data_IF_217612958578
#
_entry.id   IF_217612958578
#
_cell.length_a   1.000
_cell.length_b   1.000
_cell.length_c   1.000
_cell.angle_alpha   90.00
_cell.angle_beta   90.00
_cell.angle_gamma   90.00
#
_symmetry.space_group_name_H-M   'P 1'
#
loop_
_entity.id
_entity.type
_entity.pdbx_description
1 polymer ?
#
# COMPACT_ATOMS: atom_id res chain seq x y z
N UNK A 1 29.78 -19.72 23.03
CA UNK A 1 29.29 -18.98 21.91
C UNK A 1 28.26 -18.49 22.49
N UNK A 2 28.14 -17.09 22.75
CA UNK A 2 26.99 -16.38 23.49
C UNK A 2 26.04 -16.01 22.22
N UNK A 3 25.14 -16.93 21.86
CA UNK A 3 23.61 -16.69 21.19
C UNK A 3 23.29 -15.52 21.82
N UNK A 4 23.48 -13.99 21.37
CA UNK A 4 23.25 -12.62 21.51
C UNK A 4 21.01 -13.12 21.09
N UNK A 5 20.58 -13.06 22.18
CA UNK A 5 19.30 -12.94 21.72
C UNK A 5 18.93 -11.61 21.16
N UNK A 6 18.67 -11.23 19.78
CA UNK A 6 18.43 -10.37 19.11
C UNK A 6 17.25 -10.22 19.78
N UNK A 7 17.09 -8.90 20.83
CA UNK A 7 16.05 -8.56 21.29
C UNK A 7 15.06 -7.98 20.17
N UNK A 8 13.76 -9.10 20.56
CA UNK A 8 12.68 -8.41 19.68
C UNK A 8 12.20 -6.94 19.88
N UNK A 9 12.08 -6.96 19.01
CA UNK A 9 11.93 -5.14 18.27
C UNK A 9 10.75 -4.43 18.76
N UNK A 10 9.73 -5.30 19.11
CA UNK A 10 8.28 -5.50 19.67
C UNK A 10 7.83 -6.40 20.38
N UNK A 11 6.73 -6.58 20.72
CA UNK A 11 5.97 -7.37 21.19
C UNK A 11 4.45 -7.15 20.55
N UNK A 12 3.40 -8.06 19.55
CA UNK A 12 2.38 -7.76 19.64
C UNK A 12 1.38 -7.18 20.52
N UNK A 13 0.50 -5.92 20.70
CA UNK A 13 -0.24 -5.85 21.78
C UNK A 13 0.36 -5.08 22.92
N UNK A 14 1.50 -4.59 23.20
CA UNK A 14 2.49 -4.26 23.99
C UNK A 14 1.68 -2.96 24.33
N UNK A 15 2.16 -2.74 25.87
CA UNK A 15 1.73 -0.72 25.97
C UNK A 15 3.24 0.00 26.39
N UNK A 16 2.84 1.46 26.09
CA UNK A 16 3.42 2.16 26.09
C UNK A 16 2.56 3.09 26.52
N UNK A 17 2.92 2.82 28.36
CA UNK A 17 2.03 3.70 28.90
C UNK A 17 0.83 3.56 28.89
N UNK A 18 -0.85 4.22 28.58
CA UNK A 18 -1.85 3.55 28.44
C UNK A 18 -2.01 3.52 27.01
N UNK A 19 -1.04 3.80 26.23
CA UNK A 19 -1.30 2.98 24.83
C UNK A 19 -0.73 1.80 24.75
N UNK A 20 -1.72 1.03 23.14
CA UNK A 20 -1.73 -0.11 23.08
C UNK A 20 -1.08 0.16 21.96
N UNK A 21 -0.14 -0.86 21.31
CA UNK A 21 0.69 -1.02 20.36
C UNK A 21 0.43 -1.88 19.60
N UNK A 22 0.21 -2.13 18.32
CA UNK A 22 0.08 -2.93 17.76
C UNK A 22 1.01 -2.62 16.11
N UNK A 23 1.50 -4.01 15.34
CA UNK A 23 2.66 -4.13 14.12
C UNK A 23 1.82 -4.78 13.12
N UNK A 24 1.72 -3.77 11.81
CA UNK A 24 1.33 -4.29 10.97
C UNK A 24 2.36 -4.44 9.69
N UNK A 25 2.14 -5.41 8.54
CA UNK A 25 3.26 -5.44 6.98
C UNK A 25 1.92 -5.26 6.28
N UNK A 26 2.11 -4.77 5.19
CA UNK A 26 1.24 -4.17 3.54
C UNK A 26 2.11 -4.79 2.91
N UNK A 27 1.61 -5.90 1.89
CA UNK A 27 2.21 -6.60 0.60
C UNK A 27 2.02 -5.52 -0.43
N UNK A 28 3.01 -5.87 -1.71
CA UNK A 28 2.98 -5.47 -3.06
C UNK A 28 1.27 -5.98 -3.48
N UNK A 29 0.93 -6.94 -2.82
CA UNK A 29 -0.91 -7.11 -3.47
C UNK A 29 -1.25 -6.44 -2.68
N UNK A 30 -0.92 -5.39 -2.18
CA UNK A 30 -2.36 -5.01 -1.07
C UNK A 30 -2.76 -5.55 0.01
N UNK A 31 -2.39 -6.64 0.86
CA UNK A 31 -2.98 -7.30 1.84
C UNK A 31 -2.24 -6.80 3.09
N UNK A 32 -2.54 -6.75 3.99
CA UNK A 32 -2.64 -6.09 5.34
C UNK A 32 -2.32 -7.46 6.29
N UNK A 33 -1.31 -7.56 7.23
CA UNK A 33 -1.28 -8.38 8.26
C UNK A 33 -0.59 -8.22 9.35
N UNK A 34 -0.60 -8.78 10.29
CA UNK A 34 0.03 -8.63 11.82
C UNK A 34 1.62 -8.90 10.95
N UNK A 35 2.90 -7.80 11.92
CA UNK A 35 4.03 -7.78 11.46
C UNK A 35 4.67 -9.32 11.90
N UNK A 36 4.72 -9.99 12.55
CA UNK A 36 5.18 -11.17 13.39
C UNK A 36 3.94 -12.32 12.48
N UNK A 37 3.45 -12.01 11.56
CA UNK A 37 3.18 -13.38 11.40
C UNK A 37 4.10 -14.70 10.63
N UNK A 38 3.81 -15.59 10.58
CA UNK A 38 5.12 -16.53 10.02
C UNK A 38 4.46 -16.35 8.77
N UNK A 39 3.38 -16.53 8.67
CA UNK A 39 2.68 -17.13 6.86
C UNK A 39 1.99 -15.62 6.57
N UNK A 40 2.49 -15.16 5.37
CA UNK A 40 2.50 -13.56 4.59
C UNK A 40 1.05 -14.13 3.22
N UNK A 41 0.32 -14.90 3.60
CA UNK A 41 -0.49 -15.44 2.25
C UNK A 41 -1.87 -14.89 2.41
N UNK A 42 -2.81 -15.01 1.10
CA UNK A 42 -3.99 -14.26 1.25
C UNK A 42 -4.88 -15.17 2.27
N UNK A 43 -4.60 -16.45 2.71
CA UNK A 43 -5.61 -16.83 3.83
C UNK A 43 -4.98 -16.09 5.39
N UNK A 44 -3.92 -16.00 5.66
CA UNK A 44 -3.60 -14.96 6.98
C UNK A 44 -3.85 -13.68 6.76
N UNK A 45 -4.32 -13.02 5.55
CA UNK A 45 -4.43 -11.67 5.90
C UNK A 45 -5.61 -11.04 6.55
N UNK A 46 -5.40 -9.94 7.27
CA UNK A 46 -6.62 -9.09 7.68
C UNK A 46 -7.88 -9.27 6.65
N UNK A 47 -9.58 -9.13 6.94
CA UNK A 47 -10.49 -9.13 6.18
C UNK A 47 -11.64 -8.40 6.76
N UNK A 48 -11.54 -7.97 7.85
CA UNK A 48 -12.27 -7.06 8.50
C UNK A 48 -12.13 -5.61 7.77
N UNK A 49 -13.82 -5.75 7.31
CA UNK A 49 -13.79 -4.58 5.86
C UNK A 49 -14.01 -3.13 7.13
N UNK A 50 -14.11 -3.05 8.10
CA UNK A 50 -14.74 -1.67 8.81
C UNK A 50 -13.14 -1.58 9.64
N UNK A 51 -12.36 -2.66 10.05
CA UNK A 51 -11.19 -2.52 10.64
C UNK A 51 -10.31 -1.88 9.25
N UNK A 52 -10.07 -2.20 8.12
CA UNK A 52 -9.14 -1.91 7.41
C UNK A 52 -9.71 -0.55 6.84
N UNK A 53 -11.11 -0.19 6.39
CA UNK A 53 -11.60 1.10 6.22
C UNK A 53 -10.94 2.20 7.39
N UNK A 54 -11.05 1.63 8.39
CA UNK A 54 -10.55 2.83 9.68
C UNK A 54 -9.31 2.80 9.59
N UNK A 55 -8.53 1.62 9.30
CA UNK A 55 -7.07 1.50 9.08
C UNK A 55 -6.53 2.57 8.26
N UNK A 56 -7.14 2.41 6.84
CA UNK A 56 -6.57 3.36 6.27
C UNK A 56 -7.16 4.41 5.95
N UNK A 57 -8.32 4.77 6.52
CA UNK A 57 -8.51 6.33 6.54
C UNK A 57 -7.62 6.80 7.61
N UNK A 58 -6.48 6.16 8.42
CA UNK A 58 -6.10 6.93 9.71
C UNK A 58 -4.86 6.57 9.53
N UNK A 59 -4.37 6.11 8.40
CA UNK A 59 -2.57 6.09 7.88
C UNK A 59 -2.02 7.22 7.80
N UNK A 60 -1.35 7.49 8.13
CA UNK A 60 -0.03 8.35 7.48
C UNK A 60 1.44 8.37 7.97
N UNK A 61 2.04 9.39 7.99
CA UNK A 61 3.98 9.26 7.88
C UNK A 61 3.49 9.05 9.68
N UNK A 62 4.65 8.35 9.91
CA UNK A 62 4.61 7.84 11.65
C UNK A 62 5.80 8.94 12.08
N UNK A 63 5.19 9.96 12.85
CA UNK A 63 5.87 11.18 13.66
C UNK A 63 5.48 10.59 15.16
N UNK A 64 5.76 9.27 15.21
CA UNK A 64 5.05 8.96 17.27
C UNK A 64 6.40 9.38 18.21
N UNK A 65 7.83 9.44 17.18
CA UNK A 65 9.28 9.10 18.19
C UNK A 65 9.43 8.11 18.43
N UNK A 66 8.11 6.93 17.87
CA UNK A 66 8.21 5.53 17.91
C UNK A 66 8.51 4.37 16.63
N UNK A 67 9.71 4.06 16.68
CA UNK A 67 9.81 3.05 15.37
C UNK A 67 9.57 3.61 14.04
N UNK A 68 10.01 4.59 13.96
CA UNK A 68 9.95 5.62 12.35
C UNK A 68 10.79 5.09 11.59
N UNK A 69 11.93 4.32 11.75
CA UNK A 69 12.73 3.94 11.10
C UNK A 69 12.57 2.45 10.17
N UNK A 70 11.25 1.96 11.14
CA UNK A 70 11.12 0.73 10.98
C UNK A 70 9.91 0.42 10.50
N UNK A 71 8.81 1.35 10.95
CA UNK A 71 7.57 1.44 10.58
C UNK A 71 7.83 2.65 10.25
N UNK A 72 7.41 2.90 9.00
CA UNK A 72 7.36 4.35 8.65
C UNK A 72 5.91 5.21 8.67
N UNK A 73 4.73 4.15 8.57
CA UNK A 73 3.79 4.82 8.86
C UNK A 73 2.93 4.27 9.94
N UNK A 74 1.96 4.89 10.80
CA UNK A 74 0.93 4.55 11.17
C UNK A 74 -0.14 5.09 11.32
N UNK A 75 -1.55 4.19 11.48
CA UNK A 75 -2.70 4.15 11.62
C UNK A 75 -3.41 4.36 13.23
N UNK A 76 -3.73 5.62 13.60
CA UNK A 76 -4.46 6.12 15.05
C UNK A 76 -5.74 5.59 15.51
N UNK A 77 -5.91 4.87 16.38
CA UNK A 77 -7.05 3.98 16.54
C UNK A 77 -7.54 4.11 17.94
N UNK A 78 -8.29 5.69 18.38
CA UNK A 78 -8.13 5.37 19.69
C UNK A 78 -7.27 5.89 20.86
N UNK A 79 -7.11 4.47 21.90
CA UNK A 79 -5.75 4.34 22.61
C UNK A 79 -4.55 3.69 21.47
N UNK A 80 -4.54 2.76 21.07
CA UNK A 80 -4.01 1.85 20.00
C UNK A 80 -3.60 2.81 18.69
N UNK A 81 -1.99 2.20 18.53
CA UNK A 81 -1.22 3.03 17.57
C UNK A 81 -0.95 1.47 16.89
N UNK A 82 -1.01 1.70 15.62
CA UNK A 82 -0.97 0.09 14.43
C UNK A 82 0.10 0.75 13.74
N UNK A 83 1.31 0.75 14.01
CA UNK A 83 2.43 0.78 13.71
C UNK A 83 2.39 0.07 11.70
N UNK A 84 2.91 0.51 11.04
CA UNK A 84 3.22 -0.25 9.45
C UNK A 84 4.34 0.07 9.16
N UNK A 85 4.84 -1.21 8.36
CA UNK A 85 5.89 -1.19 7.19
C UNK A 85 5.16 -1.66 6.15
N UNK A 86 5.75 -1.38 4.91
CA UNK A 86 5.26 -2.00 3.57
C UNK A 86 6.46 -2.25 2.67
N UNK A 87 5.91 -3.44 1.97
CA UNK A 87 6.68 -3.64 1.20
C UNK A 87 7.42 -2.79 -0.11
N UNK A 88 6.33 -2.21 -0.51
CA UNK A 88 6.50 -0.95 -1.36
C UNK A 88 6.23 1.04 -0.94
N UNK A 89 4.73 0.83 -0.85
CA UNK A 89 4.20 1.43 -0.43
C UNK A 89 2.78 2.07 0.82
N UNK A 90 2.24 2.62 1.34
CA UNK A 90 1.94 2.50 2.51
C UNK A 90 0.20 1.21 1.76
N UNK A 91 -0.22 2.10 0.74
CA UNK A 91 -1.06 1.82 -0.50
C UNK A 91 -0.91 1.26 -1.44
N UNK A 92 -2.11 0.01 -1.66
CA UNK A 92 -1.86 -0.70 -2.69
C UNK A 92 -3.03 -0.31 -3.66
N UNK A 93 -3.02 -0.26 -4.76
CA UNK A 93 -4.60 0.09 -5.52
C UNK A 93 -4.66 -1.36 -6.04
N UNK A 94 -5.37 -2.09 -6.00
CA UNK A 94 -5.56 -3.82 -6.17
C UNK A 94 -6.92 -3.91 -7.23
N UNK A 95 -7.58 -2.80 -7.66
CA UNK A 95 -9.18 -2.81 -8.39
C UNK A 95 -9.50 -1.51 -9.04
N UNK A 96 -9.22 -0.99 -10.42
CA UNK A 96 -10.14 -0.33 -10.70
C UNK A 96 -11.84 -0.56 -10.79
N UNK A 97 -12.63 0.22 -10.56
CA UNK A 97 -14.18 -0.27 -10.35
C UNK A 97 -14.50 -0.04 -11.85
N UNK A 98 -15.60 -0.46 -11.82
CA UNK A 98 -16.27 -0.73 -13.01
C UNK A 98 -16.70 0.54 -13.69
N UNK A 99 -17.07 1.77 -13.21
CA UNK A 99 -16.65 2.85 -14.32
C UNK A 99 -15.86 3.15 -14.69
N UNK A 100 -14.56 3.00 -14.60
CA UNK A 100 -13.19 3.33 -14.50
C UNK A 100 -12.49 4.72 -14.02
N UNK A 101 -13.55 5.07 -12.71
CA UNK A 101 -13.34 6.34 -12.80
C UNK A 101 -12.56 6.41 -11.10
N UNK A 102 -12.56 5.02 -10.14
CA UNK A 102 -11.65 5.05 -8.88
C UNK A 102 -11.36 3.84 -9.04
N UNK A 103 -9.74 3.86 -8.29
CA UNK A 103 -9.04 2.58 -7.81
C UNK A 103 -9.42 2.29 -6.63
N UNK A 104 -9.57 0.97 -6.26
CA UNK A 104 -9.62 0.16 -4.49
C UNK A 104 -8.53 0.19 -4.15
N UNK A 105 -8.22 0.18 -2.74
CA UNK A 105 -7.25 0.63 -1.75
C UNK A 105 -7.30 -0.82 -1.18
N UNK A 106 -6.57 -1.95 -1.63
CA UNK A 106 -6.38 -3.48 -0.65
C UNK A 106 -7.48 -3.93 -1.04
N UNK A 107 -7.91 -4.53 0.23
CA UNK A 107 -9.78 -5.47 0.32
C UNK A 107 -10.42 -4.45 0.98
N UNK A 108 -10.20 -2.93 1.16
CA UNK A 108 -11.05 -2.25 1.86
C UNK A 108 -12.02 -1.51 0.43
N UNK A 109 -12.96 -0.82 1.12
CA UNK A 109 -14.17 -0.29 0.46
C UNK A 109 -13.81 0.89 -0.10
N UNK A 110 -12.12 1.46 0.18
CA UNK A 110 -12.33 3.00 -0.10
C UNK A 110 -11.67 2.79 -1.61
N UNK A 111 -12.28 3.71 -1.92
CA UNK A 111 -11.78 4.45 -3.53
C UNK A 111 -11.18 6.00 -3.58
N UNK A 112 -9.95 6.03 -4.44
CA UNK A 112 -9.78 7.33 -5.17
C UNK A 112 -9.69 7.56 -6.19
N UNK A 113 -9.69 8.53 -7.01
CA UNK A 113 -10.43 8.68 -8.55
C UNK A 113 -9.25 8.50 -9.19
N UNK A 114 -9.35 8.10 -9.45
CA UNK A 114 -8.14 7.14 -10.98
C UNK A 114 -8.12 8.75 -11.87
N UNK A 115 -6.85 8.67 -11.98
CA UNK A 115 -6.33 9.63 -13.15
C UNK A 115 -5.19 9.11 -14.06
N UNK A 116 -5.45 8.63 -14.90
CA UNK A 116 -4.35 7.76 -15.85
C UNK A 116 -3.16 8.93 -16.46
N UNK A 117 -3.57 10.34 -16.45
CA UNK A 117 -2.17 11.11 -16.34
C UNK A 117 -1.40 10.95 -15.02
N UNK A 118 -1.62 10.07 -14.78
CA UNK A 118 -0.50 10.26 -13.03
C UNK A 118 -0.11 8.83 -12.84
N UNK A 119 -0.09 7.71 -14.03
CA UNK A 119 0.76 6.61 -14.16
C UNK A 119 1.71 6.39 -14.32
N UNK A 120 2.80 6.12 -13.93
CA UNK A 120 3.77 5.91 -13.68
C UNK A 120 5.12 4.38 -13.60
N UNK A 121 5.59 4.61 -14.15
CA UNK A 121 6.04 3.40 -14.52
C UNK A 121 7.84 3.08 -14.20
N UNK A 122 8.41 2.45 -12.96
CA UNK A 122 9.45 2.44 -12.62
C UNK A 122 10.43 1.12 -13.78
N UNK A 123 11.49 1.30 -14.17
CA UNK A 123 12.32 0.34 -14.57
C UNK A 123 12.75 -0.88 -14.31
N UNK A 124 11.83 -1.67 -13.21
CA UNK A 124 11.23 -2.87 -12.74
C UNK A 124 9.93 -3.31 -13.44
N UNK A 125 9.33 -2.57 -13.83
CA UNK A 125 7.76 -2.68 -14.64
C UNK A 125 6.36 -2.45 -13.51
N UNK A 126 7.33 -1.93 -12.48
CA UNK A 126 5.77 -1.48 -10.95
C UNK A 126 5.28 -0.34 -11.45
N UNK A 127 4.15 -0.50 -11.87
CA UNK A 127 3.06 0.74 -12.28
C UNK A 127 2.84 1.52 -10.78
N UNK A 128 2.87 2.49 -11.20
CA UNK A 128 2.27 3.44 -9.46
C UNK A 128 1.11 4.46 -9.88
N UNK A 129 0.39 4.66 -9.25
CA UNK A 129 -0.95 5.56 -9.56
C UNK A 129 -0.73 6.82 -8.18
N UNK A 130 -0.87 7.98 -8.26
CA UNK A 130 -0.62 9.36 -7.27
C UNK A 130 -1.79 8.97 -6.11
N UNK A 131 -1.35 9.20 -4.86
CA UNK A 131 -1.77 8.70 -4.16
C UNK A 131 -1.85 10.37 -2.44
N UNK A 132 -2.67 10.08 -2.07
CA UNK A 132 -2.52 11.92 -1.18
C UNK A 132 -1.50 11.24 -0.11
N UNK A 133 -1.03 10.03 0.24
CA UNK A 133 -0.58 9.04 1.35
C UNK A 133 0.60 8.70 0.67
N UNK A 134 1.86 9.30 1.03
CA UNK A 134 2.76 8.71 0.48
C UNK A 134 3.51 9.25 -0.99
N UNK A 135 2.66 10.07 -1.57
CA UNK A 135 2.57 11.01 -2.67
C UNK A 135 2.39 9.95 -3.76
N UNK A 136 2.75 8.74 -3.83
CA UNK A 136 2.32 7.27 -4.68
C UNK A 136 2.00 6.28 -3.82
N UNK A 137 0.94 5.46 -4.84
CA UNK A 137 0.80 3.80 -4.20
C UNK A 137 0.82 2.98 -5.55
N UNK A 138 1.09 1.58 -5.14
CA UNK A 138 1.67 0.65 -6.22
C UNK A 138 0.28 0.34 -6.74
N UNK A 139 0.39 -0.02 -7.58
CA UNK A 139 -0.65 -0.80 -8.61
C UNK A 139 -0.44 -2.09 -8.50
N UNK A 140 -1.63 -3.14 -7.82
CA UNK A 140 -1.35 -4.85 -7.75
C UNK A 140 -0.81 -5.07 -9.20
N UNK A 141 0.00 -6.23 -8.86
CA UNK A 141 0.44 -7.18 -10.14
C UNK A 141 -0.82 -7.30 -10.70
N UNK A 142 -1.85 -7.64 -10.67
CA UNK A 142 -2.92 -8.19 -11.00
C UNK A 142 -3.53 -7.26 -11.53
N UNK A 143 -3.67 -5.59 -10.94
CA UNK A 143 -4.33 -5.10 -11.76
C UNK A 143 -3.31 -4.36 -13.23
N UNK A 144 -2.34 -4.28 -12.53
CA UNK A 144 -1.25 -3.94 -13.44
C UNK A 144 -1.41 -4.70 -14.40
N UNK A 145 -1.62 -6.18 -14.96
CA UNK A 145 -1.91 -6.88 -15.89
C UNK A 145 -2.85 -6.82 -16.82
N UNK A 146 -4.21 -6.19 -15.89
CA UNK A 146 -5.30 -5.65 -16.74
C UNK A 146 -5.02 -4.50 -17.61
N UNK A 147 -4.19 -3.63 -17.10
CA UNK A 147 -4.32 -2.25 -17.31
C UNK A 147 -2.83 -2.22 -18.63
N UNK A 148 -1.99 -3.48 -18.40
CA UNK A 148 -0.74 -3.29 -19.36
C UNK A 148 -1.03 -2.89 -20.88
N UNK A 149 -2.29 -3.89 -21.50
CA UNK A 149 -2.39 -3.75 -23.03
C UNK A 149 -2.92 -1.79 -23.34
N UNK A 150 -3.27 -1.19 -22.52
CA UNK A 150 -3.42 0.31 -22.62
C UNK A 150 -2.64 1.10 -22.38
N UNK A 151 -0.97 0.97 -22.38
CA UNK A 151 0.01 1.59 -21.69
C UNK A 151 0.35 1.09 -23.34
N UNK A 152 0.82 2.78 -23.81
CA UNK A 152 1.93 3.02 -24.93
C UNK A 152 3.19 3.35 -24.40
N UNK A 153 3.56 2.42 -25.32
CA UNK A 153 5.59 2.94 -25.10
C UNK A 153 6.07 3.61 -26.26
N UNK A 154 7.37 4.41 -25.87
CA UNK A 154 8.23 4.76 -27.25
C UNK A 154 8.93 3.50 -27.91
N UNK A 155 10.11 4.09 -28.35
CA UNK A 155 11.04 2.53 -28.93
C UNK A 155 11.85 2.42 -27.49
N UNK A 156 12.36 2.86 -26.76
CA UNK A 156 13.03 2.42 -25.27
C UNK A 156 11.94 1.75 -24.80
N UNK A 157 11.30 1.14 -24.66
CA UNK A 157 10.15 0.52 -24.08
C UNK A 157 9.74 1.39 -22.57
N UNK A 158 9.79 2.98 -22.70
CA UNK A 158 9.22 3.25 -22.00
C UNK A 158 7.48 3.93 -21.98
N UNK A 159 6.67 4.16 -21.04
CA UNK A 159 5.51 4.42 -21.03
C UNK A 159 5.21 5.72 -21.39
N UNK A 160 4.85 6.12 -22.34
CA UNK A 160 4.72 7.68 -22.86
C UNK A 160 3.09 8.47 -22.68
N UNK A 161 1.83 7.12 -22.77
CA UNK A 161 0.87 7.01 -23.12
C UNK A 161 0.25 5.83 -22.55
N UNK A 162 -1.49 6.14 -22.23
CA UNK A 162 -2.31 5.31 -21.61
C UNK A 162 -3.26 5.78 -22.20
N UNK A 163 -3.82 4.62 -22.87
CA UNK A 163 -5.37 4.69 -23.82
C UNK A 163 -6.29 4.55 -22.62
N UNK A 164 -7.42 5.23 -22.84
CA UNK A 164 -8.46 5.58 -22.35
C UNK A 164 -9.95 5.61 -23.48
N UNK A 165 -10.33 4.60 -23.61
CA UNK A 165 -11.02 4.31 -24.58
C UNK A 165 -10.87 4.55 -26.07
N UNK A 166 -11.32 5.73 -26.41
CA UNK A 166 -10.54 6.13 -28.04
C UNK A 166 -9.22 6.87 -28.13
N UNK A 167 -9.14 7.80 -26.38
CA UNK A 167 -8.41 8.35 -26.45
C UNK A 167 -7.10 8.04 -25.87
N UNK A 168 -5.62 8.74 -25.99
CA UNK A 168 -4.95 8.04 -25.81
C UNK A 168 -3.93 9.35 -24.55
N UNK A 169 -4.23 9.32 -23.34
CA UNK A 169 -3.67 10.19 -22.56
C UNK A 169 -2.17 10.00 -22.20
N UNK A 170 -1.35 11.35 -22.45
CA UNK A 170 0.04 11.67 -22.09
C UNK A 170 -0.06 11.12 -20.77
N UNK A 171 1.45 10.40 -20.54
CA UNK A 171 1.80 10.09 -19.48
C UNK A 171 3.00 10.94 -18.92
N UNK A 172 3.12 11.63 -17.87
CA UNK A 172 4.01 12.55 -17.19
C UNK A 172 5.38 11.58 -17.10
N UNK A 173 6.68 12.08 -17.48
CA UNK A 173 8.27 11.95 -17.41
C UNK A 173 8.31 11.34 -16.24
#
# INVERSE_FOLDING_TARGET
MILTFARSLYTQGQYNGKIREYFYYVSHNGFLFLDDSRMKNFTAAYKDIQFLNFFYRKIKENKTGRYEDTFPWVSLCGIERNFLRCDDTPLVYTELDSTEKELRIGQSTIYHSFQPSSLSMNSSGRVYHKCPIGGKALVADKLTDKLYRRFRFDDDGVPVGFQCGEQIIELKK
#
